data_IF_571009309261
#
_entry.id   IF_571009309261
#
_cell.length_a   1.000
_cell.length_b   1.000
_cell.length_c   1.000
_cell.angle_alpha   90.00
_cell.angle_beta   90.00
_cell.angle_gamma   90.00
#
_symmetry.space_group_name_H-M   'P 1'
#
loop_
_entity.id
_entity.type
_entity.pdbx_description
1 polymer ?
#
# COMPACT_ATOMS: atom_id res chain seq x y z
N UNK A 1 -9.23 4.26 13.33
CA UNK A 1 -9.36 5.90 12.78
C UNK A 1 -10.27 6.35 13.85
N UNK A 2 -10.06 7.67 14.30
CA UNK A 2 -11.02 8.74 15.44
C UNK A 2 -12.03 8.58 14.55
N UNK A 3 -13.30 9.18 15.49
CA UNK A 3 -14.45 9.51 14.38
C UNK A 3 -14.50 10.86 13.55
N UNK A 4 -13.32 11.05 13.45
CA UNK A 4 -13.31 12.32 12.64
C UNK A 4 -12.68 11.76 11.06
N UNK A 5 -11.93 10.42 10.99
CA UNK A 5 -11.78 9.71 10.33
C UNK A 5 -9.69 10.46 9.93
N UNK A 6 -9.55 10.64 11.14
CA UNK A 6 -7.78 10.60 11.17
C UNK A 6 -6.99 8.96 11.84
N UNK A 7 -6.00 8.87 11.61
CA UNK A 7 -5.23 8.09 11.74
C UNK A 7 -4.98 7.93 13.14
N UNK A 8 -5.48 6.83 13.87
CA UNK A 8 -4.98 6.75 15.70
C UNK A 8 -4.07 6.22 15.95
N UNK A 9 -3.66 4.89 15.09
CA UNK A 9 -3.44 4.12 15.64
C UNK A 9 -3.19 2.78 14.14
N UNK A 10 -2.14 1.95 14.03
CA UNK A 10 -2.16 0.88 13.48
C UNK A 10 -1.82 -0.18 13.98
N UNK A 11 -2.26 -1.35 13.65
CA UNK A 11 -2.08 -2.61 14.38
C UNK A 11 -1.76 -3.65 13.60
N UNK A 12 -0.72 -5.06 13.32
CA UNK A 12 -0.22 -5.47 13.02
C UNK A 12 -0.02 -6.89 14.05
N UNK A 13 -0.80 -7.96 13.49
CA UNK A 13 -0.63 -9.54 14.21
C UNK A 13 0.09 -10.09 13.13
N UNK A 14 1.40 -10.67 13.68
CA UNK A 14 2.22 -11.20 13.19
C UNK A 14 1.74 -12.81 13.68
N UNK A 15 1.10 -13.68 12.86
CA UNK A 15 0.54 -15.14 13.56
C UNK A 15 1.46 -16.29 12.43
N UNK A 16 1.77 -17.36 13.45
CA UNK A 16 2.19 -18.26 12.57
C UNK A 16 1.84 -19.70 12.85
N UNK A 17 1.05 -20.16 11.95
CA UNK A 17 0.07 -21.61 11.90
C UNK A 17 0.79 -22.49 12.36
N UNK A 18 0.86 -23.66 13.10
CA UNK A 18 1.41 -25.05 13.76
C UNK A 18 2.71 -25.28 13.74
N UNK A 19 3.63 -24.56 14.51
CA UNK A 19 4.61 -24.38 15.33
C UNK A 19 4.31 -25.46 16.54
N UNK A 20 5.25 -26.54 16.72
CA UNK A 20 4.94 -27.12 17.89
C UNK A 20 5.11 -26.62 19.33
N UNK A 21 6.29 -25.76 19.31
CA UNK A 21 6.80 -24.60 19.99
C UNK A 21 6.22 -23.39 19.90
N UNK A 22 5.56 -22.74 20.85
CA UNK A 22 4.84 -21.05 20.88
C UNK A 22 6.10 -20.35 20.99
N UNK A 23 6.90 -20.05 19.69
CA UNK A 23 7.82 -19.01 19.71
C UNK A 23 6.95 -17.71 19.26
N UNK A 24 7.18 -16.55 20.05
CA UNK A 24 6.21 -15.83 19.42
C UNK A 24 6.71 -14.87 17.95
N UNK A 25 5.94 -14.83 17.42
CA UNK A 25 6.57 -14.48 15.93
C UNK A 25 7.23 -12.99 15.98
N UNK A 26 8.57 -12.57 15.77
CA UNK A 26 9.05 -10.92 15.29
C UNK A 26 9.24 -10.59 14.33
N UNK A 27 9.49 -9.55 14.09
CA UNK A 27 9.47 -8.49 13.54
C UNK A 27 11.38 -8.25 13.63
N UNK A 28 11.80 -8.89 12.16
CA UNK A 28 13.22 -8.71 11.84
C UNK A 28 13.79 -7.34 12.34
N UNK A 29 14.06 -6.66 13.45
CA UNK A 29 14.14 -5.07 13.87
C UNK A 29 15.47 -5.04 13.58
N UNK A 30 16.34 -5.86 13.24
CA UNK A 30 18.26 -5.77 13.16
C UNK A 30 18.31 -4.63 11.39
N UNK A 31 17.25 -4.18 10.87
CA UNK A 31 17.14 -3.63 9.74
C UNK A 31 16.77 -2.46 9.98
N UNK A 32 15.55 -1.92 11.50
CA UNK A 32 15.31 -0.94 11.51
C UNK A 32 16.13 0.38 11.81
N UNK A 33 17.74 0.11 12.32
CA UNK A 33 18.53 1.35 12.52
C UNK A 33 18.93 1.72 10.71
N UNK A 34 18.40 1.09 9.72
CA UNK A 34 18.39 1.82 8.27
C UNK A 34 17.32 2.35 7.83
N UNK A 35 17.02 3.16 6.81
CA UNK A 35 16.41 3.91 6.26
C UNK A 35 14.96 2.78 5.90
N UNK A 36 13.87 2.79 6.67
CA UNK A 36 12.93 1.90 6.34
C UNK A 36 12.58 2.01 5.23
N UNK A 37 12.81 2.95 4.23
CA UNK A 37 11.89 3.51 2.88
C UNK A 37 12.60 2.44 1.56
N UNK A 38 14.36 2.12 1.94
CA UNK A 38 15.15 1.85 0.86
C UNK A 38 14.61 0.60 0.53
N UNK A 39 14.08 -0.53 1.42
CA UNK A 39 13.95 -1.45 0.58
C UNK A 39 12.89 -1.88 -0.80
N UNK A 40 11.85 -0.38 -0.23
CA UNK A 40 10.97 -0.05 -1.50
C UNK A 40 10.99 0.64 -2.25
N UNK A 41 12.17 1.67 -2.39
CA UNK A 41 13.26 2.31 -3.79
C UNK A 41 13.05 1.39 -4.42
N UNK A 42 12.87 2.01 -5.55
CA UNK A 42 13.47 1.00 -6.91
C UNK A 42 12.21 0.96 -7.82
N UNK A 43 12.42 0.26 -8.97
CA UNK A 43 11.19 -0.53 -10.11
C UNK A 43 10.44 -1.98 -9.44
N UNK A 44 9.27 -1.83 -9.56
CA UNK A 44 8.62 -3.19 -9.35
C UNK A 44 7.54 -3.24 -10.40
N UNK A 45 7.70 -4.88 -10.68
CA UNK A 45 6.82 -5.50 -11.62
C UNK A 45 6.02 -6.06 -11.39
N UNK A 46 4.64 -6.51 -11.35
CA UNK A 46 3.73 -7.32 -11.42
C UNK A 46 2.46 -7.72 -11.78
N UNK A 47 1.78 -8.11 -10.74
CA UNK A 47 0.00 -8.35 -11.37
C UNK A 47 -0.81 -7.95 -10.33
N UNK A 48 -1.76 -7.53 -10.66
CA UNK A 48 -2.96 -7.25 -9.87
C UNK A 48 -4.56 -7.35 -9.82
N UNK A 49 -5.40 -8.30 -9.34
CA UNK A 49 -6.32 -9.07 -9.01
C UNK A 49 -7.58 -7.95 -8.49
N UNK A 50 -8.30 -7.18 -9.32
CA UNK A 50 -9.41 -6.39 -8.35
C UNK A 50 -10.65 -7.44 -8.31
N UNK A 51 -11.09 -7.70 -7.35
CA UNK A 51 -12.14 -8.50 -6.52
C UNK A 51 -13.48 -7.29 -6.37
N UNK A 52 -14.81 -7.46 -6.24
CA UNK A 52 -15.87 -7.19 -5.41
C UNK A 52 -15.89 -7.30 -4.43
N UNK A 53 -15.85 -6.49 -3.18
CA UNK A 53 -16.38 -6.83 -2.31
C UNK A 53 -17.33 -7.53 -1.55
N UNK A 54 -17.46 -8.58 -0.27
CA UNK A 54 -18.96 -10.01 -0.11
C UNK A 54 -18.34 -10.82 -0.69
N UNK A 55 -18.84 -12.30 -0.05
CA UNK A 55 -18.58 -13.29 0.07
C UNK A 55 -18.58 -13.66 -1.41
N UNK A 56 -19.49 -13.43 -3.05
CA UNK A 56 -19.57 -14.02 -3.61
C UNK A 56 -18.00 -13.75 -4.70
N UNK A 57 -17.18 -12.72 -4.35
CA UNK A 57 -15.49 -11.88 -4.35
C UNK A 57 -15.43 -12.36 -5.95
N UNK A 58 -16.51 -11.46 -6.84
CA UNK A 58 -16.38 -12.23 -8.23
C UNK A 58 -15.10 -11.02 -8.86
N UNK A 59 -14.17 -11.56 -9.52
CA UNK A 59 -13.10 -10.58 -10.34
C UNK A 59 -13.97 -9.54 -10.92
N UNK A 60 -13.72 -8.42 -10.77
CA UNK A 60 -13.84 -6.94 -11.76
C UNK A 60 -12.89 -6.80 -12.82
N UNK A 61 -11.62 -6.75 -12.50
CA UNK A 61 -10.63 -6.63 -13.04
C UNK A 61 -9.27 -7.47 -12.76
N UNK A 62 -8.05 -7.30 -14.18
CA UNK A 62 -6.66 -7.64 -13.87
C UNK A 62 -5.86 -6.79 -14.84
N UNK A 63 -4.45 -6.23 -14.03
CA UNK A 63 -3.59 -5.83 -14.88
C UNK A 63 -2.63 -6.02 -14.62
N UNK A 64 -1.65 -5.69 -15.39
CA UNK A 64 -0.17 -6.05 -15.24
C UNK A 64 0.58 -4.40 -14.51
N UNK A 65 1.21 -4.51 -13.58
CA UNK A 65 1.69 -3.22 -12.96
C UNK A 65 3.13 -3.00 -12.89
N UNK A 66 3.34 -1.82 -12.93
CA UNK A 66 4.77 -1.52 -12.69
C UNK A 66 4.19 -0.28 -12.03
N UNK A 67 5.51 -0.16 -10.76
CA UNK A 67 5.63 0.85 -9.90
C UNK A 67 6.99 1.39 -10.00
N UNK A 68 7.53 2.78 -9.74
CA UNK A 68 8.59 2.90 -9.70
C UNK A 68 8.26 3.94 -8.62
N UNK A 69 8.91 3.81 -7.25
CA UNK A 69 9.56 4.11 -6.38
C UNK A 69 10.73 5.36 -6.27
N UNK A 70 10.72 6.30 -6.16
CA UNK A 70 12.39 7.02 -6.51
C UNK A 70 12.39 8.48 -5.27
N UNK A 71 13.63 8.65 -5.22
CA UNK A 71 14.10 9.79 -4.41
C UNK A 71 14.86 10.80 -5.47
N UNK A 72 14.02 11.93 -5.32
CA UNK A 72 15.13 12.34 -6.64
C UNK A 72 16.23 13.41 -6.02
N UNK A 73 17.22 14.51 -6.46
CA UNK A 73 17.78 15.01 -5.94
C UNK A 73 17.91 16.59 -4.63
N UNK A 74 16.54 16.57 -4.61
CA UNK A 74 15.90 17.71 -3.68
C UNK A 74 15.33 16.61 -2.41
N UNK A 75 15.62 15.50 -2.11
CA UNK A 75 14.93 14.60 -1.31
C UNK A 75 13.38 14.60 -1.36
N UNK A 76 12.42 15.02 -2.29
CA UNK A 76 11.01 14.47 -2.79
C UNK A 76 11.01 13.13 -3.57
N UNK A 77 10.32 12.72 -2.72
CA UNK A 77 9.53 11.25 -3.12
C UNK A 77 8.58 11.32 -4.17
N UNK A 78 9.32 10.74 -5.23
CA UNK A 78 8.50 10.36 -6.38
C UNK A 78 8.00 8.91 -6.22
N UNK A 79 6.70 8.61 -6.76
CA UNK A 79 5.81 7.66 -6.70
C UNK A 79 4.95 7.50 -8.12
N UNK A 80 5.63 6.89 -9.03
CA UNK A 80 4.28 6.62 -10.59
C UNK A 80 4.00 4.76 -10.59
N UNK A 81 2.87 4.95 -10.78
CA UNK A 81 2.13 3.95 -10.91
C UNK A 81 1.53 3.25 -12.08
N UNK A 82 1.74 2.05 -12.49
CA UNK A 82 1.62 2.51 -14.03
C UNK A 82 0.41 1.21 -13.87
N UNK A 83 -0.83 0.62 -14.62
CA UNK A 83 -1.82 -0.11 -14.46
C UNK A 83 -2.09 -0.59 -16.04
N UNK A 84 -2.29 -1.73 -16.31
CA UNK A 84 -2.30 -1.92 -17.76
C UNK A 84 -3.17 -3.48 -17.77
N UNK A 85 -4.78 -2.86 -18.16
CA UNK A 85 -5.55 -3.87 -18.17
C UNK A 85 -5.60 -4.98 -18.84
N UNK A 86 -5.21 -6.14 -18.34
CA UNK A 86 -5.50 -7.65 -19.31
C UNK A 86 -5.71 -7.73 -20.73
N UNK A 87 -6.42 -7.21 -21.03
CA UNK A 87 -6.91 -6.88 -22.41
C UNK A 87 -5.92 -5.75 -23.42
N UNK A 88 -5.11 -5.21 -22.65
CA UNK A 88 -4.37 -4.07 -22.94
C UNK A 88 -5.26 -2.75 -23.62
N UNK A 89 -6.25 -3.01 -23.65
CA UNK A 89 -7.15 -1.52 -23.87
C UNK A 89 -7.24 -0.14 -22.85
N UNK A 90 -7.03 -0.25 -21.58
CA UNK A 90 -6.29 0.74 -20.57
C UNK A 90 -5.23 0.86 -19.76
N UNK A 91 -4.80 1.74 -20.39
CA UNK A 91 -3.83 2.15 -19.81
C UNK A 91 -3.80 3.18 -18.55
N UNK A 92 -3.65 3.09 -17.52
CA UNK A 92 -3.76 4.18 -15.92
C UNK A 92 -2.33 4.73 -15.68
N UNK A 93 -2.28 5.86 -15.78
CA UNK A 93 -0.76 6.03 -15.27
C UNK A 93 -1.06 7.37 -13.54
N UNK A 94 -0.62 7.02 -12.42
CA UNK A 94 -0.68 7.80 -11.74
C UNK A 94 0.37 8.18 -11.19
N UNK A 95 0.75 9.52 -10.57
CA UNK A 95 2.71 10.07 -10.46
C UNK A 95 1.38 10.62 -9.03
N UNK A 96 2.24 10.42 -7.95
CA UNK A 96 2.63 11.05 -6.37
C UNK A 96 3.87 11.90 -5.88
N UNK A 97 3.55 12.96 -5.39
CA UNK A 97 4.91 13.47 -5.12
C UNK A 97 4.75 13.81 -3.48
N UNK A 98 6.03 13.57 -2.58
CA UNK A 98 5.77 13.37 -1.22
C UNK A 98 6.90 14.07 -0.79
N UNK A 99 6.92 13.55 0.69
CA UNK A 99 8.11 14.04 1.68
C UNK A 99 8.14 13.17 2.83
N UNK A 100 8.85 12.31 2.81
CA UNK A 100 9.27 11.72 3.86
C UNK A 100 9.90 12.56 5.48
N UNK A 101 9.11 11.77 6.28
CA UNK A 101 9.61 12.88 7.72
C UNK A 101 9.72 11.46 8.44
N UNK A 102 10.69 10.94 9.99
CA UNK A 102 10.46 10.06 10.92
C UNK A 102 9.54 9.22 9.90
N UNK A 103 9.77 8.13 8.95
CA UNK A 103 9.00 7.17 8.58
C UNK A 103 7.94 7.09 8.26
N UNK A 104 6.74 8.55 8.18
CA UNK A 104 6.05 8.61 7.67
C UNK A 104 5.86 9.39 6.31
N UNK A 105 5.63 8.87 5.16
CA UNK A 105 5.55 9.40 3.90
C UNK A 105 3.70 10.40 3.76
N UNK A 106 4.17 11.44 3.07
CA UNK A 106 3.48 12.54 3.37
C UNK A 106 3.20 12.82 1.92
N UNK A 107 2.13 12.64 0.37
CA UNK A 107 1.78 12.49 -0.37
C UNK A 107 1.05 14.02 -0.48
N UNK A 108 1.45 14.87 -1.45
CA UNK A 108 0.66 15.63 -1.72
C UNK A 108 -0.74 16.22 -2.03
N UNK A 109 -1.44 14.70 -2.55
CA UNK A 109 -2.81 14.46 -2.65
C UNK A 109 -3.17 13.94 -1.17
N UNK A 110 -2.78 14.53 0.22
CA UNK A 110 -3.25 14.11 1.18
C UNK A 110 -3.40 12.54 1.64
N UNK A 111 -2.71 11.50 0.88
CA UNK A 111 -2.06 10.24 1.08
C UNK A 111 -1.20 10.63 1.98
N UNK A 112 -1.17 9.53 2.88
CA UNK A 112 0.46 9.30 3.92
C UNK A 112 0.38 7.80 3.65
N UNK A 113 1.87 7.29 3.63
CA UNK A 113 2.02 5.32 4.18
C UNK A 113 2.99 5.71 5.57
N UNK A 114 2.55 5.12 6.58
CA UNK A 114 3.86 4.91 7.44
C UNK A 114 4.31 3.54 7.02
N UNK A 115 5.80 3.28 7.48
CA UNK A 115 7.01 2.77 7.29
C UNK A 115 6.79 1.76 8.13
N UNK A 116 6.85 0.61 8.40
CA UNK A 116 6.79 -0.43 9.54
C UNK A 116 7.85 -1.26 9.64
N UNK A 117 8.27 -1.59 10.56
CA UNK A 117 9.18 -2.92 10.89
C UNK A 117 8.85 -3.97 9.96
N UNK A 118 9.88 -4.87 9.87
CA UNK A 118 9.61 -5.92 9.22
C UNK A 118 9.42 -5.94 7.62
N UNK A 119 9.48 -4.79 7.19
CA UNK A 119 9.09 -4.74 5.52
C UNK A 119 7.78 -4.45 5.16
N UNK A 120 7.10 -3.84 5.82
CA UNK A 120 5.74 -3.51 5.86
C UNK A 120 5.64 -1.87 5.99
N UNK A 121 4.46 -1.46 5.16
CA UNK A 121 4.11 0.01 5.27
C UNK A 121 2.49 -0.47 5.35
N UNK A 122 1.79 0.67 5.71
CA UNK A 122 0.14 0.73 5.73
C UNK A 122 0.27 2.64 5.26
N UNK A 123 -0.84 2.16 4.33
CA UNK A 123 -1.16 3.57 3.58
C UNK A 123 -2.47 4.03 3.67
N UNK A 124 -2.90 4.95 3.65
CA UNK A 124 -4.38 5.56 3.85
C UNK A 124 -4.49 7.58 3.57
N UNK A 125 -5.81 7.81 3.55
CA UNK A 125 -5.38 9.34 3.37
C UNK A 125 -5.51 10.07 5.06
N UNK A 126 -4.85 11.20 4.74
CA UNK A 126 -4.35 11.89 5.87
C UNK A 126 -5.86 12.32 6.97
N UNK A 127 -6.96 12.47 5.97
CA UNK A 127 -7.84 12.71 6.77
C UNK A 127 -9.41 12.32 6.01
N UNK A 128 -10.24 11.27 6.49
CA UNK A 128 -11.14 10.31 5.36
C UNK A 128 -12.30 11.37 5.25
N UNK A 129 -12.66 12.31 6.35
CA UNK A 129 -13.47 12.75 6.32
C UNK A 129 -13.57 13.91 5.04
N UNK A 130 -12.73 14.29 4.61
CA UNK A 130 -12.48 15.72 3.22
C UNK A 130 -12.24 14.64 2.59
N UNK A 131 -12.28 13.62 2.28
CA UNK A 131 -12.41 12.71 1.04
C UNK A 131 -13.94 12.65 0.94
N UNK A 132 -14.89 12.22 2.09
CA UNK A 132 -16.48 11.87 2.13
C UNK A 132 -16.94 13.37 1.87
N UNK A 133 -16.61 14.63 2.17
CA UNK A 133 -17.48 15.99 2.07
C UNK A 133 -16.89 16.44 1.02
N UNK A 134 -16.09 15.79 0.28
CA UNK A 134 -16.03 15.96 -0.90
C UNK A 134 -16.45 15.11 -2.15
N UNK A 135 -17.13 14.21 -1.70
CA UNK A 135 -17.54 13.25 -2.62
C UNK A 135 -16.64 11.86 -3.63
N UNK A 136 -15.36 12.00 -2.89
CA UNK A 136 -13.80 11.19 -3.78
C UNK A 136 -13.91 9.93 -3.19
N UNK A 137 -13.81 9.12 -3.70
CA UNK A 137 -13.88 7.59 -3.27
C UNK A 137 -12.03 7.86 -3.05
N UNK A 138 -12.06 6.48 -1.45
CA UNK A 138 -10.21 6.24 -1.22
C UNK A 138 -10.10 5.26 -1.22
N UNK A 139 -9.03 4.83 -0.71
CA UNK A 139 -8.58 3.26 -0.59
C UNK A 139 -7.29 3.53 1.17
N UNK A 140 -7.14 2.31 1.35
CA UNK A 140 -6.51 1.93 2.62
C UNK A 140 -5.01 0.75 1.49
N UNK A 141 -4.16 0.75 2.25
CA UNK A 141 -3.23 0.17 2.04
C UNK A 141 -2.06 -0.76 2.80
N UNK A 142 -2.21 -1.76 2.65
CA UNK A 142 -1.29 -2.64 2.82
C UNK A 142 -0.15 -3.13 1.95
N UNK A 143 1.49 -3.36 3.05
CA UNK A 143 2.66 -3.95 2.17
C UNK A 143 2.96 -4.64 2.92
N UNK A 144 3.48 -5.82 2.59
CA UNK A 144 4.49 -6.43 2.92
C UNK A 144 6.23 -7.20 2.12
N UNK A 145 7.08 -6.83 1.99
CA UNK A 145 8.28 -7.37 2.09
C UNK A 145 8.22 -8.88 2.16
N UNK A 146 8.14 -9.95 1.52
CA UNK A 146 8.79 -11.23 1.73
C UNK A 146 9.77 -11.41 1.32
N UNK A 147 10.59 -10.63 0.69
CA UNK A 147 12.16 -10.46 0.64
C UNK A 147 12.62 -9.10 -0.36
N UNK A 148 13.76 -8.91 -0.36
CA UNK A 148 14.61 -7.84 -0.47
C UNK A 148 13.70 -7.31 -2.13
N UNK A 149 13.14 -8.57 -2.91
CA UNK A 149 12.95 -8.72 -4.39
C UNK A 149 11.27 -8.79 -4.37
N UNK A 150 10.45 -9.04 -3.65
CA UNK A 150 9.39 -9.19 -3.14
C UNK A 150 8.46 -9.04 -3.02
N UNK A 151 7.38 -8.54 -3.02
CA UNK A 151 6.75 -8.34 -2.09
C UNK A 151 5.20 -8.49 -2.46
N UNK A 152 4.26 -8.12 -1.59
CA UNK A 152 2.77 -8.35 -1.63
C UNK A 152 1.94 -6.96 -1.13
N UNK A 153 1.45 -6.85 -1.84
CA UNK A 153 -0.26 -5.48 -1.80
C UNK A 153 -1.57 -5.72 -1.50
N UNK A 154 -1.74 -4.91 -0.69
CA UNK A 154 -3.33 -5.68 -0.25
C UNK A 154 -4.17 -3.77 -0.73
N UNK A 155 -4.56 -3.70 -1.47
CA UNK A 155 -5.41 -2.21 -1.24
C UNK A 155 -7.17 -2.40 -1.43
N UNK A 156 -7.58 -1.76 -0.41
CA UNK A 156 -9.07 -1.98 0.15
C UNK A 156 -9.63 -0.61 -0.56
N UNK A 157 -10.28 -0.69 -1.44
CA UNK A 157 -11.13 0.80 -1.49
C UNK A 157 -12.66 0.70 -1.40
N UNK A 158 -12.70 2.24 -0.92
CA UNK A 158 -13.87 2.57 -0.59
C UNK A 158 -14.72 3.97 -1.63
N UNK A 159 -16.09 3.56 -1.47
CA UNK A 159 -16.69 4.49 -2.02
C UNK A 159 -16.97 6.09 -1.59
N UNK A 160 -17.44 7.15 -2.01
CA UNK A 160 -17.92 8.26 -1.54
C UNK A 160 -18.47 8.26 -0.29
N UNK A 161 -19.09 6.99 -0.02
CA UNK A 161 -20.23 7.24 1.63
C UNK A 161 -18.68 6.07 2.52
N UNK A 162 -17.99 5.83 2.52
CA UNK A 162 -17.00 4.88 2.80
C UNK A 162 -17.45 3.79 3.05
N UNK A 163 -18.33 3.01 2.22
CA UNK A 163 -18.37 1.50 1.71
C UNK A 163 -17.47 1.03 1.63
N UNK A 164 -16.85 -0.41 1.86
CA UNK A 164 -16.06 -0.77 0.67
C UNK A 164 -16.64 -1.36 -0.27
N UNK A 165 -16.24 -1.18 -1.81
CA UNK A 165 -16.91 -1.90 -2.70
C UNK A 165 -15.61 -2.88 -4.06
N UNK A 166 -14.65 -2.97 -3.30
CA UNK A 166 -13.61 -3.70 -3.54
C UNK A 166 -12.32 -3.84 -2.81
N UNK A 167 -11.23 -4.94 -3.33
CA UNK A 167 -10.22 -5.37 -2.62
C UNK A 167 -9.13 -6.17 -4.02
N UNK A 168 -7.90 -5.26 -3.99
CA UNK A 168 -7.27 -5.40 -5.25
C UNK A 168 -5.76 -5.94 -4.36
N UNK A 169 -5.68 -7.30 -4.83
CA UNK A 169 -4.23 -7.77 -4.66
C UNK A 169 -3.14 -7.71 -5.68
N UNK A 170 -1.99 -7.49 -5.04
CA UNK A 170 -0.81 -7.30 -5.85
C UNK A 170 0.15 -8.17 -5.58
N UNK A 171 0.81 -8.85 -6.63
CA UNK A 171 2.30 -9.77 -6.40
C UNK A 171 2.79 -9.33 -7.16
N UNK A 172 4.39 -8.42 -6.64
CA UNK A 172 5.50 -7.79 -7.77
C UNK A 172 6.93 -8.36 -6.97
N UNK A 173 7.18 -8.09 -8.23
CA UNK A 173 9.09 -8.33 -8.02
C UNK A 173 9.99 -6.95 -8.63
N UNK A 174 10.92 -6.71 -7.58
CA UNK A 174 11.87 -5.63 -8.17
C UNK A 174 12.68 -6.26 -9.45
N UNK A 175 12.96 -5.09 -10.29
CA UNK A 175 13.45 -5.35 -11.19
C UNK A 175 15.30 -4.83 -11.35
#
# INVERSE_FOLDING_TARGET
>A
MDPKGITEMLLIFLEERGSAVHIPSSFDSSKDNTNRLIPFVGKWKGHSITKRSGVYGATIAEADTIIVLEIDDEDQLIKDITSVSSGGDVITNVQWTGTLSNNLIKFNGGFQVTLLPGGMYMGCPSYIAKHVAASNPFHLEFCWLESPRKRQRLVRTYDIEGLVVSSTYFYETKL
#
